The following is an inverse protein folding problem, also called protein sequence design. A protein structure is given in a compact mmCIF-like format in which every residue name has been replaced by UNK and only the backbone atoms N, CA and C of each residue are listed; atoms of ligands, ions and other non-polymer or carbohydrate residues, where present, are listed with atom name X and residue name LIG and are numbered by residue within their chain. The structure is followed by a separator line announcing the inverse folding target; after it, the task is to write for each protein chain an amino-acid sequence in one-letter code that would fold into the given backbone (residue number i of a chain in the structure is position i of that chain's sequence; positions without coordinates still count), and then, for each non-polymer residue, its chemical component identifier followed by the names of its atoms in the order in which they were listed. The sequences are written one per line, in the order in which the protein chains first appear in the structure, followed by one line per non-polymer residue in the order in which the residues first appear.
data_IF_892848117919
#
_entry.id   IF_892848117919
#
_cell.length_a   1.000
_cell.length_b   1.000
_cell.length_c   1.000
_cell.angle_alpha   90.00
_cell.angle_beta   90.00
_cell.angle_gamma   90.00
#
_symmetry.space_group_name_H-M   'P 1'
#
loop_
_entity.id
_entity.type
_entity.pdbx_description
1 polymer ?
#
# COMPACT_ATOMS: atom_id res chain seq x y z
N UNK A 1 6.76 -16.39 2.90
CA UNK A 1 7.92 -15.66 1.87
C UNK A 1 7.20 -14.59 0.99
N UNK A 2 8.33 -13.80 0.64
CA UNK A 2 7.86 -12.75 -0.55
C UNK A 2 8.00 -13.33 -2.12
N UNK A 3 7.12 -13.02 -2.82
CA UNK A 3 7.28 -13.80 -3.92
C UNK A 3 6.35 -12.26 -5.54
N UNK A 4 6.78 -13.17 -6.21
CA UNK A 4 5.88 -12.21 -7.66
C UNK A 4 5.32 -13.33 -8.38
N UNK A 5 4.16 -12.81 -9.37
CA UNK A 5 2.72 -13.85 -9.77
C UNK A 5 2.19 -13.02 -11.07
N UNK A 6 1.83 -13.96 -12.19
CA UNK A 6 1.19 -13.18 -12.71
C UNK A 6 -0.23 -13.49 -12.34
N UNK A 7 -1.07 -12.26 -12.23
CA UNK A 7 -2.31 -12.09 -11.69
C UNK A 7 -3.51 -11.63 -12.77
N UNK A 8 -4.74 -12.01 -12.50
CA UNK A 8 -5.66 -11.25 -13.09
C UNK A 8 -6.65 -10.06 -12.40
N UNK A 9 -6.83 -8.81 -12.35
CA UNK A 9 -6.51 -7.64 -11.19
C UNK A 9 -7.74 -6.86 -12.64
N UNK A 10 -8.93 -7.15 -12.15
CA UNK A 10 -10.30 -5.54 -12.68
C UNK A 10 -10.01 -6.03 -14.56
N UNK A 11 -10.32 -7.27 -15.03
CA UNK A 11 -10.10 -7.41 -16.16
C UNK A 11 -8.94 -7.38 -16.68
N UNK A 12 -8.03 -7.11 -16.16
CA UNK A 12 -6.38 -6.58 -16.90
C UNK A 12 -5.53 -7.70 -16.64
N UNK A 13 -4.23 -8.26 -17.12
CA UNK A 13 -3.77 -9.32 -16.88
C UNK A 13 -2.42 -8.27 -16.07
N UNK A 14 -2.03 -9.00 -14.58
CA UNK A 14 -0.71 -8.50 -14.33
C UNK A 14 0.33 -8.53 -14.19
N UNK A 15 1.46 -8.70 -14.73
CA UNK A 15 2.81 -9.23 -14.50
C UNK A 15 3.45 -9.32 -13.31
N UNK A 16 4.28 -9.91 -12.83
CA UNK A 16 5.19 -9.51 -11.64
C UNK A 16 4.95 -8.80 -10.52
N UNK A 17 3.38 -8.90 -10.22
CA UNK A 17 2.42 -8.81 -8.78
C UNK A 17 3.10 -9.27 -7.92
N UNK A 18 3.15 -8.61 -6.35
CA UNK A 18 3.96 -8.85 -5.52
C UNK A 18 3.20 -9.77 -4.43
N UNK A 19 3.53 -10.58 -3.95
CA UNK A 19 2.62 -11.28 -2.71
C UNK A 19 3.94 -12.07 -1.48
N UNK A 20 2.90 -12.28 -0.58
CA UNK A 20 3.57 -12.56 1.04
C UNK A 20 2.96 -13.80 1.12
N UNK A 21 3.84 -15.05 1.57
CA UNK A 21 3.19 -16.00 2.50
C UNK A 21 3.20 -16.19 3.78
N UNK A 22 2.37 -16.07 4.78
CA UNK A 22 1.96 -16.03 5.93
C UNK A 22 0.80 -16.96 6.13
N UNK A 23 1.67 -17.72 7.61
CA UNK A 23 1.10 -19.23 7.77
C UNK A 23 0.52 -20.31 7.08
N UNK A 24 1.13 -20.23 5.96
CA UNK A 24 0.72 -21.10 4.68
C UNK A 24 0.10 -20.72 3.63
N UNK A 25 -0.65 -19.52 4.10
CA UNK A 25 -1.91 -18.59 2.83
C UNK A 25 -1.19 -17.48 2.00
N UNK A 26 -1.49 -17.28 0.93
CA UNK A 26 -1.18 -16.15 0.28
C UNK A 26 -2.14 -14.97 0.18
N UNK A 27 -1.20 -13.91 0.44
CA UNK A 27 -1.75 -12.60 1.00
C UNK A 27 -1.24 -11.36 -0.25
N UNK A 28 -1.95 -10.60 -1.02
CA UNK A 28 -1.70 -9.66 -1.56
C UNK A 28 -1.74 -7.98 -0.76
N UNK A 29 -0.73 -7.47 -1.08
CA UNK A 29 -0.38 -6.24 -0.70
C UNK A 29 -1.84 -5.45 -1.35
N UNK A 30 -2.57 -4.62 -0.30
CA UNK A 30 -3.88 -3.99 -0.44
C UNK A 30 -3.31 -2.60 -1.15
N UNK A 31 -2.49 -2.45 -0.80
CA UNK A 31 -1.51 -0.87 -2.23
C UNK A 31 -1.41 -1.50 -3.33
N UNK A 32 -1.03 -2.24 -3.34
CA UNK A 32 -0.41 -3.09 -4.69
C UNK A 32 -1.84 -3.71 -5.75
N UNK A 33 -3.18 -3.90 -5.36
CA UNK A 33 -3.73 -4.15 -6.00
C UNK A 33 -4.81 -3.17 -6.31
N UNK A 34 -4.70 -1.62 -5.29
CA UNK A 34 -5.27 -0.58 -5.52
C UNK A 34 -4.69 -0.03 -7.13
N UNK A 35 -3.11 0.17 -7.17
CA UNK A 35 -2.51 0.88 -8.05
C UNK A 35 -2.84 0.08 -9.14
N UNK A 36 -3.16 -1.29 -9.49
CA UNK A 36 -3.67 -2.16 -10.66
C UNK A 36 -5.29 -1.54 -11.02
N UNK A 37 -5.81 -1.48 -10.16
CA UNK A 37 -7.00 -1.04 -10.10
C UNK A 37 -7.36 0.67 -10.81
N UNK A 38 -6.15 1.21 -10.52
CA UNK A 38 -6.69 2.44 -10.43
C UNK A 38 -5.65 2.59 -12.01
N UNK A 39 -5.06 2.07 -12.90
CA UNK A 39 -4.62 1.53 -13.55
C UNK A 39 -5.74 1.27 -14.77
N UNK A 40 -6.52 0.25 -14.10
CA UNK A 40 -6.80 -0.56 -15.18
C UNK A 40 -8.57 0.52 -15.30
N UNK A 41 -8.82 1.09 -14.52
CA UNK A 41 -9.84 2.10 -14.47
C UNK A 41 -10.15 3.03 -15.40
N UNK A 42 -8.53 3.38 -16.24
CA UNK A 42 -8.29 4.13 -17.18
C UNK A 42 -8.55 3.54 -18.50
N UNK A 43 -8.49 2.12 -18.52
CA UNK A 43 -8.46 1.25 -19.84
C UNK A 43 -10.03 0.92 -20.26
N UNK A 44 -10.13 1.10 -21.50
CA UNK A 44 -11.93 0.95 -21.98
C UNK A 44 -11.85 -0.76 -21.50
N UNK A 45 -13.04 -1.09 -21.09
CA UNK A 45 -13.37 -2.26 -20.79
C UNK A 45 -13.42 -3.14 -22.45
N UNK A 46 -13.38 -3.01 -23.07
CA UNK A 46 -13.19 -3.30 -24.43
C UNK A 46 -12.34 -4.25 -24.86
N UNK A 47 -10.96 -3.60 -23.81
CA UNK A 47 -9.26 -3.69 -24.52
C UNK A 47 -8.81 -4.25 -23.47
N UNK A 48 -9.25 -4.20 -22.13
CA UNK A 48 -9.18 -4.47 -20.66
C UNK A 48 -8.33 -6.09 -20.88
N UNK A 49 -8.68 -6.98 -21.77
CA UNK A 49 -8.33 -8.81 -21.48
C UNK A 49 -7.39 -8.44 -22.80
N UNK A 50 -6.80 -7.64 -22.94
CA UNK A 50 -5.77 -7.55 -24.31
C UNK A 50 -4.34 -6.91 -23.57
N UNK A 51 -4.89 -6.58 -22.25
CA UNK A 51 -3.65 -5.55 -21.59
C UNK A 51 -3.04 -6.31 -20.88
N UNK A 52 -1.56 -6.33 -20.57
CA UNK A 52 -0.91 -6.50 -19.95
C UNK A 52 -0.09 -5.16 -19.33
N UNK A 53 -0.28 -5.50 -17.74
CA UNK A 53 0.50 -4.81 -16.73
C UNK A 53 1.21 -5.29 -16.38
N UNK A 54 2.90 -5.03 -16.43
CA UNK A 54 3.98 -4.97 -15.44
C UNK A 54 4.44 -4.44 -14.46
N UNK A 55 3.82 -4.80 -13.47
CA UNK A 55 4.06 -4.34 -11.86
C UNK A 55 5.38 -4.03 -11.97
N UNK A 56 6.41 -4.22 -12.25
CA UNK A 56 7.74 -3.77 -11.71
C UNK A 56 7.91 -2.73 -12.87
N UNK A 57 7.33 -2.36 -13.50
CA UNK A 57 7.51 -1.04 -14.90
C UNK A 57 6.54 0.18 -13.96
N UNK A 58 5.87 0.16 -13.08
CA UNK A 58 4.68 0.94 -13.07
C UNK A 58 6.02 2.45 -11.80
N UNK A 59 5.98 3.53 -12.37
CA UNK A 59 7.25 4.34 -11.51
C UNK A 59 6.34 4.64 -10.16
N UNK A 60 7.26 4.88 -9.65
CA UNK A 60 7.41 5.08 -8.11
C UNK A 60 6.16 6.12 -7.86
N UNK A 61 6.32 7.31 -8.53
CA UNK A 61 5.68 8.56 -8.13
C UNK A 61 4.13 7.94 -8.40
N UNK A 62 3.77 7.28 -9.11
CA UNK A 62 2.61 6.63 -9.12
C UNK A 62 2.26 5.64 -7.70
N UNK A 63 3.30 5.19 -7.28
CA UNK A 63 2.86 4.66 -6.19
C UNK A 63 2.55 5.36 -4.65
N UNK A 64 3.61 6.55 -4.88
CA UNK A 64 2.99 7.75 -3.36
C UNK A 64 1.85 8.30 -4.35
N UNK A 65 1.57 8.88 -5.21
CA UNK A 65 0.05 9.33 -5.43
C UNK A 65 -1.07 8.60 -5.04
N UNK A 66 -0.86 7.37 -5.28
CA UNK A 66 -2.28 5.84 -4.89
C UNK A 66 -1.95 5.76 -3.12
N UNK A 67 -1.03 5.92 -2.22
CA UNK A 67 -0.44 6.68 -1.55
C UNK A 67 -1.69 7.62 -0.47
N UNK A 68 -1.25 8.65 -1.53
CA UNK A 68 -1.61 9.89 -0.78
C UNK A 68 -3.52 10.21 -0.83
N UNK A 69 -3.76 9.60 -2.04
CA UNK A 69 -5.35 9.21 -2.63
C UNK A 69 -6.04 7.76 -1.46
N UNK A 70 -5.35 7.10 -1.15
CA UNK A 70 -6.02 6.55 -0.21
C UNK A 70 -5.74 7.07 1.65
N UNK A 71 -5.35 8.49 1.95
CA UNK A 71 -5.21 8.89 2.71
C UNK A 71 -3.51 8.06 3.46
N UNK A 72 -3.16 7.48 3.04
CA UNK A 72 -2.09 6.78 3.87
C UNK A 72 -0.94 8.15 3.57
N UNK A 73 -1.01 8.81 5.00
CA UNK A 73 0.16 9.73 4.99
C UNK A 73 1.58 8.64 5.15
N UNK A 74 2.62 9.29 4.04
CA UNK A 74 3.65 9.47 4.65
C UNK A 74 3.85 9.40 5.77
N UNK A 75 4.59 8.88 7.12
CA UNK A 75 5.24 9.09 8.00
C UNK A 75 6.34 9.90 7.99
N UNK A 76 5.90 11.22 8.55
CA UNK A 76 6.96 12.47 8.31
C UNK A 76 8.27 11.87 8.39
N UNK A 77 9.37 12.22 7.70
CA UNK A 77 10.66 12.01 7.48
C UNK A 77 11.33 12.17 8.87
N UNK A 78 10.64 13.53 9.41
CA UNK A 78 11.01 14.14 10.46
C UNK A 78 11.05 13.43 11.99
N UNK A 79 11.82 12.38 12.22
CA UNK A 79 11.97 11.41 13.13
C UNK A 79 12.24 11.84 15.13
N UNK A 80 12.85 13.43 14.47
CA UNK A 80 12.74 14.43 15.59
C UNK A 80 11.30 14.95 16.47
N UNK A 81 10.60 15.78 15.19
CA UNK A 81 8.71 16.40 15.67
C UNK A 81 8.05 14.87 15.98
N UNK A 82 8.45 13.72 15.27
CA UNK A 82 7.57 12.52 15.60
C UNK A 82 7.43 11.96 16.99
N UNK A 83 8.95 11.80 17.75
CA UNK A 83 8.90 11.64 19.08
C UNK A 83 9.03 12.28 19.78
N UNK A 84 8.86 13.68 19.72
CA UNK A 84 8.25 14.87 20.63
C UNK A 84 7.23 14.52 20.40
N UNK A 85 6.66 14.58 19.96
CA UNK A 85 4.72 14.43 19.39
C UNK A 85 4.52 13.09 20.62
N UNK A 86 5.28 11.62 19.83
CA UNK A 86 5.10 10.76 21.03
C UNK A 86 5.15 10.65 22.48
N UNK A 87 6.69 11.59 22.57
CA UNK A 87 6.66 11.67 24.28
C UNK A 87 5.63 12.52 24.65
N UNK A 88 5.29 13.61 24.09
CA UNK A 88 3.89 14.41 24.50
C UNK A 88 3.02 13.65 24.87
N UNK A 89 2.59 12.76 23.99
CA UNK A 89 1.68 11.82 24.22
C UNK A 89 1.59 11.24 25.41
N UNK A 90 2.82 10.71 25.67
CA UNK A 90 2.71 9.74 26.72
C UNK A 90 2.74 10.45 27.93
N UNK A 91 3.54 11.47 28.11
CA UNK A 91 3.57 12.33 29.07
C UNK A 91 1.91 12.82 29.64
N UNK A 92 0.89 13.15 28.81
CA UNK A 92 -0.62 13.52 28.88
C UNK A 92 -1.11 11.83 29.19
N UNK A 93 -1.46 10.91 28.74
CA UNK A 93 -1.44 9.84 29.21
C UNK A 93 -1.02 9.47 30.74
N UNK A 94 0.06 9.69 30.81
CA UNK A 94 0.49 9.46 32.29
C UNK A 94 -0.40 10.45 33.43
N UNK A 95 -0.14 11.57 32.83
CA UNK A 95 -0.66 12.52 33.69
C UNK A 95 -2.36 12.15 33.80
N UNK A 96 -3.16 11.88 32.91
CA UNK A 96 -4.72 10.85 33.20
C UNK A 96 -5.30 9.87 33.31
N UNK A 97 -3.85 9.13 33.93
CA UNK A 97 -3.86 7.91 35.01
C UNK A 97 -4.63 6.81 33.80
N UNK A 98 -3.60 6.83 32.47
CA UNK A 98 -4.73 5.78 31.52
C UNK A 98 -3.13 4.54 31.55
N UNK A 99 -2.22 4.67 32.58
CA UNK A 99 -1.43 3.34 32.53
C UNK A 99 -1.41 3.37 34.21
N UNK A 100 -2.05 2.75 35.23
CA UNK A 100 -1.69 2.65 36.46
C UNK A 100 -0.58 1.63 36.55
N UNK A 101 -0.21 1.68 37.70
CA UNK A 101 1.26 1.23 38.47
C UNK A 101 0.55 -0.17 38.50
#
# INVERSE_FOLDING_TARGET
MKGKKDMIIDNVKTQNFPYEVIDGEEHYPLHSAVVVESIASKIPDEVKASITIDYDQIPESYFQKIKEDMGIRSVDKDQGETMQRERKLLELLEQDGAFPN
#
